data_IF_939869836902
#
_entry.id   IF_939869836902
#
_cell.length_a   1.000
_cell.length_b   1.000
_cell.length_c   1.000
_cell.angle_alpha   90.00
_cell.angle_beta   90.00
_cell.angle_gamma   90.00
#
_symmetry.space_group_name_H-M   'P 1'
#
loop_
_entity.id
_entity.type
_entity.pdbx_description
1 polymer ?
#
# COMPACT_ATOMS: atom_id res chain seq x y z
N UNK A 1 -7.61 10.03 -3.28
CA UNK A 1 -6.55 10.31 -4.46
C UNK A 1 -7.09 9.31 -6.00
N UNK A 2 -7.65 10.21 -6.71
CA UNK A 2 -8.18 9.54 -7.89
C UNK A 2 -6.51 9.35 -8.72
N UNK A 3 -6.78 8.07 -9.66
CA UNK A 3 -5.35 8.26 -10.62
C UNK A 3 -3.81 7.68 -9.57
N UNK A 4 -3.74 7.65 -8.99
CA UNK A 4 -2.37 7.31 -8.17
C UNK A 4 -1.91 6.06 -8.50
N UNK A 5 -2.81 5.15 -9.30
CA UNK A 5 -2.01 3.63 -9.53
C UNK A 5 -1.72 3.77 -10.97
N UNK A 6 -1.98 4.74 -11.38
CA UNK A 6 -1.67 4.96 -13.62
C UNK A 6 -0.50 5.77 -13.08
N UNK A 7 -0.10 6.65 -12.36
CA UNK A 7 0.92 8.07 -11.91
C UNK A 7 2.05 7.37 -11.52
N UNK A 8 2.11 6.08 -10.28
CA UNK A 8 3.02 5.81 -9.84
C UNK A 8 3.88 6.08 -9.22
N UNK A 9 3.47 7.87 -8.23
CA UNK A 9 3.51 8.03 -8.17
C UNK A 9 3.89 8.39 -6.34
N UNK A 10 3.85 7.29 -5.73
CA UNK A 10 3.75 6.88 -4.64
C UNK A 10 5.15 6.19 -3.94
N UNK A 11 5.45 5.75 -2.71
CA UNK A 11 7.01 4.46 -2.86
C UNK A 11 5.94 3.42 -2.36
N UNK A 12 5.76 1.88 -2.84
CA UNK A 12 5.02 0.75 -2.51
C UNK A 12 5.70 0.41 -1.75
N UNK A 13 4.88 -0.11 -0.68
CA UNK A 13 5.45 -0.72 0.72
C UNK A 13 4.95 -2.50 0.76
N UNK A 14 3.74 -2.51 0.24
CA UNK A 14 3.21 -4.18 -0.10
C UNK A 14 2.79 -4.08 -1.48
N UNK A 15 3.18 -5.26 -2.29
CA UNK A 15 2.76 -5.64 -3.32
C UNK A 15 2.11 -6.81 -3.38
N UNK A 16 0.78 -7.41 -3.88
CA UNK A 16 -0.34 -8.44 -4.45
C UNK A 16 0.44 -8.86 -6.09
N UNK A 17 1.11 -9.76 -5.91
CA UNK A 17 1.13 -10.51 -7.20
C UNK A 17 -0.61 -11.27 -8.35
N UNK A 18 -0.77 -10.36 -8.91
CA UNK A 18 -2.02 -10.54 -9.54
C UNK A 18 -2.05 -11.70 -10.51
N UNK A 19 -0.26 -12.42 -11.26
CA UNK A 19 -0.47 -13.45 -11.64
C UNK A 19 -0.68 -14.79 -11.05
N UNK A 20 -0.73 -14.89 -9.88
CA UNK A 20 -0.98 -15.95 -8.43
C UNK A 20 -2.44 -16.21 -8.48
N UNK A 21 -2.97 -15.37 -8.94
CA UNK A 21 -4.22 -15.36 -8.76
C UNK A 21 -5.35 -16.43 -9.24
N UNK A 22 -6.26 -16.95 -8.94
CA UNK A 22 -7.16 -17.99 -9.51
C UNK A 22 -8.13 -17.46 -10.77
N UNK A 23 -8.21 -18.24 -11.74
CA UNK A 23 -8.58 -17.68 -12.83
C UNK A 23 -10.41 -17.15 -12.73
N UNK A 24 -11.09 -17.21 -11.76
CA UNK A 24 -12.41 -16.82 -11.39
C UNK A 24 -11.83 -15.64 -10.82
N UNK A 25 -11.09 -15.33 -10.08
CA UNK A 25 -10.43 -13.67 -9.37
C UNK A 25 -9.77 -13.13 -10.51
N UNK A 26 -9.07 -13.42 -11.82
CA UNK A 26 -8.31 -12.82 -13.00
C UNK A 26 -9.36 -12.73 -13.90
N UNK A 27 -10.45 -13.11 -13.74
CA UNK A 27 -11.66 -12.29 -15.03
C UNK A 27 -12.28 -11.58 -14.63
N UNK A 28 -12.19 -10.92 -13.22
CA UNK A 28 -12.65 -9.77 -12.62
C UNK A 28 -12.31 -8.30 -13.17
N UNK A 29 -12.86 -7.51 -13.57
CA UNK A 29 -12.75 -6.42 -14.85
C UNK A 29 -12.34 -5.30 -13.75
N UNK A 30 -12.16 -5.59 -12.22
CA UNK A 30 -11.13 -4.66 -11.66
C UNK A 30 -10.06 -4.65 -11.31
N UNK A 31 -9.72 -6.13 -11.69
CA UNK A 31 -8.10 -6.61 -11.42
C UNK A 31 -7.74 -6.39 -12.59
N UNK A 32 -6.94 -5.04 -12.89
CA UNK A 32 -6.38 -5.26 -13.75
C UNK A 32 -4.33 -5.37 -13.55
N UNK A 33 -3.80 -5.58 -15.00
CA UNK A 33 -1.93 -5.63 -14.75
C UNK A 33 -1.70 -6.71 -13.84
N UNK A 34 -0.73 -6.86 -14.23
CA UNK A 34 0.17 -7.68 -13.04
C UNK A 34 0.03 -7.54 -11.47
N UNK A 35 0.67 -5.97 -11.30
CA UNK A 35 1.05 -6.05 -9.87
C UNK A 35 -0.05 -5.27 -9.18
N UNK A 36 -0.56 -5.18 -7.74
CA UNK A 36 -1.54 -4.58 -7.01
C UNK A 36 -0.74 -4.18 -5.95
N UNK A 37 -0.80 -2.71 -5.94
CA UNK A 37 -0.18 -2.04 -4.45
C UNK A 37 -0.93 -1.82 -3.41
N UNK A 38 -0.72 -2.73 -2.63
CA UNK A 38 -2.23 -2.77 -1.28
C UNK A 38 -1.63 -1.76 -0.24
N UNK A 39 -0.28 -1.85 0.18
CA UNK A 39 0.06 -0.03 0.98
C UNK A 39 1.60 0.43 0.03
N UNK A 40 1.67 1.67 0.35
CA UNK A 40 2.31 2.97 -0.16
C UNK A 40 2.37 3.79 0.64
N UNK A 41 3.45 4.97 0.78
CA UNK A 41 3.70 6.18 1.28
C UNK A 41 3.74 6.91 -0.10
N UNK A 42 3.74 7.95 0.77
CA UNK A 42 4.03 9.51 -0.65
C UNK A 42 3.85 10.34 0.27
N UNK A 43 4.80 11.76 0.01
CA UNK A 43 4.64 13.06 0.37
C UNK A 43 3.48 14.09 -0.37
N UNK A 44 2.50 14.92 0.07
CA UNK A 44 1.54 15.04 -0.20
C UNK A 44 1.33 16.72 0.32
N UNK A 45 1.62 18.01 -0.45
CA UNK A 45 1.87 19.30 -0.30
C UNK A 45 3.34 19.38 0.65
N UNK A 46 2.85 19.90 1.90
CA UNK A 46 3.66 19.62 3.82
C UNK A 46 3.64 18.21 4.01
N UNK A 47 2.95 17.62 4.22
CA UNK A 47 2.20 16.97 5.20
C UNK A 47 2.40 15.25 4.44
N UNK A 48 2.01 14.16 4.69
CA UNK A 48 2.50 12.70 4.37
C UNK A 48 1.29 11.83 4.24
N UNK A 49 1.44 11.14 3.08
CA UNK A 49 0.00 10.05 3.25
C UNK A 49 0.61 8.57 3.20
N UNK A 50 -0.15 7.64 4.36
CA UNK A 50 -0.14 6.43 4.27
C UNK A 50 -1.15 5.82 3.85
N UNK A 51 -0.74 4.71 3.10
CA UNK A 51 -2.33 4.06 2.43
C UNK A 51 -2.17 2.55 2.69
N UNK A 52 -2.96 1.68 3.26
CA UNK A 52 -2.83 0.07 3.53
C UNK A 52 -4.15 -0.38 3.73
N UNK A 53 -4.29 -1.49 2.61
CA UNK A 53 -5.50 -1.70 1.92
C UNK A 53 -5.49 -3.38 3.12
N UNK A 54 -4.29 -3.95 3.56
CA UNK A 54 -5.07 -5.42 4.31
C UNK A 54 -5.38 -4.96 5.84
N UNK A 55 -6.66 -4.78 5.85
CA UNK A 55 -7.73 -4.62 6.90
C UNK A 55 -8.91 -5.41 7.61
N UNK A 56 -9.50 -6.07 6.25
CA UNK A 56 -10.89 -7.25 6.01
C UNK A 56 -10.58 -7.96 6.76
N UNK A 57 -9.77 -8.69 6.54
CA UNK A 57 -9.23 -10.40 8.04
C UNK A 57 -8.90 -9.78 9.77
N UNK A 58 -9.63 -10.21 10.41
CA UNK A 58 -9.03 -10.33 11.77
C UNK A 58 -7.70 -10.06 11.80
N UNK A 59 -6.88 -11.17 11.68
CA UNK A 59 -5.66 -11.80 11.95
C UNK A 59 -4.59 -10.54 11.36
N UNK A 60 -5.08 -9.38 10.39
CA UNK A 60 -4.20 -8.07 10.09
C UNK A 60 -3.97 -7.75 11.34
N UNK A 61 -4.46 -7.47 12.46
CA UNK A 61 -4.71 -6.86 13.74
C UNK A 61 -4.09 -7.76 14.78
N UNK A 62 -3.50 -8.89 14.37
CA UNK A 62 -3.17 -10.13 15.87
C UNK A 62 -1.74 -10.32 15.67
N UNK A 63 -0.92 -10.04 13.95
CA UNK A 63 0.04 -10.40 14.00
C UNK A 63 1.24 -8.90 14.61
N UNK A 64 1.94 -9.46 14.76
CA UNK A 64 3.08 -8.10 15.78
C UNK A 64 3.64 -7.58 14.52
N UNK A 65 4.50 -8.70 13.63
CA UNK A 65 4.51 -8.09 11.88
C UNK A 65 3.23 -6.90 11.48
N UNK A 66 2.23 -6.84 11.28
CA UNK A 66 1.27 -5.96 10.66
C UNK A 66 1.21 -4.91 11.82
N UNK A 67 1.05 -5.47 12.69
CA UNK A 67 1.14 -4.43 14.25
C UNK A 67 1.81 -2.97 13.91
N UNK A 68 3.23 -3.87 13.24
CA UNK A 68 4.40 -2.58 13.38
C UNK A 68 4.24 -2.01 12.05
N UNK A 69 4.01 -2.70 11.27
CA UNK A 69 3.38 -2.19 10.15
C UNK A 69 2.59 -1.03 9.67
N UNK A 70 1.62 -1.09 10.64
CA UNK A 70 0.49 0.15 11.09
C UNK A 70 1.10 0.85 11.80
N UNK A 71 1.89 0.81 12.81
CA UNK A 71 2.59 1.50 13.57
C UNK A 71 3.57 2.97 13.27
N UNK A 72 4.12 1.85 12.17
CA UNK A 72 5.48 2.43 11.42
C UNK A 72 5.53 3.45 10.29
N UNK A 73 3.69 3.31 9.70
CA UNK A 73 3.05 3.92 8.66
C UNK A 73 2.23 4.74 9.39
N UNK A 74 1.84 5.29 10.56
CA UNK A 74 1.16 6.06 11.30
C UNK A 74 2.46 7.02 11.90
N UNK A 75 3.44 6.76 12.38
CA UNK A 75 4.87 7.34 12.78
C UNK A 75 4.90 8.19 11.46
N UNK A 76 5.04 7.52 10.33
CA UNK A 76 4.99 8.45 8.97
C UNK A 76 4.58 9.42 8.52
N UNK A 77 3.18 9.25 8.65
CA UNK A 77 2.07 10.42 8.64
C UNK A 77 2.51 11.14 9.40
N UNK A 78 2.72 10.75 10.46
CA UNK A 78 2.58 12.32 12.00
C UNK A 78 4.00 12.61 11.85
N UNK A 79 4.78 12.36 10.84
CA UNK A 79 6.32 12.99 10.66
C UNK A 79 7.37 12.47 11.83
N UNK A 80 6.86 11.31 12.79
CA UNK A 80 7.79 10.76 14.06
C UNK A 80 9.16 9.77 13.33
N UNK A 81 8.30 9.04 11.88
CA UNK A 81 9.38 8.27 11.37
C UNK A 81 10.17 8.90 10.10
N UNK A 82 11.75 9.26 10.01
CA UNK A 82 12.31 9.33 9.14
C UNK A 82 12.24 8.20 7.64
N UNK A 83 11.97 8.26 6.76
CA UNK A 83 11.70 7.63 5.76
C UNK A 83 12.19 7.99 4.22
N UNK A 84 12.72 7.64 3.21
CA UNK A 84 13.12 7.94 1.96
C UNK A 84 11.97 7.64 1.50
N UNK A 85 10.60 8.72 1.06
CA UNK A 85 9.11 8.46 0.60
C UNK A 85 9.58 8.66 -0.73
N UNK A 86 10.72 9.11 -1.84
CA UNK A 86 10.44 9.24 -2.98
C UNK A 86 9.58 8.01 -4.01
N UNK A 87 9.15 8.10 -4.82
CA UNK A 87 8.25 6.81 -5.81
C UNK A 87 9.15 5.97 -6.23
N UNK A 88 8.93 4.91 -6.33
CA UNK A 88 9.88 4.60 -6.67
C UNK A 88 9.44 3.96 -8.32
N UNK A 89 10.22 3.70 -8.94
CA UNK A 89 10.13 3.27 -10.32
C UNK A 89 10.31 1.79 -11.02
#
# INVERSE_FOLDING_TARGET
FKGAYKKKDFRPLLEMDVTKLDEKSRSNPRVTGDRRYVAWVKPHGKGRVFYAGPSHQPESFETASMLRFFLDGIQYATGDLECDDRPKQ
#
